data_IF_346225881884
#
_entry.id   IF_346225881884
#
_cell.length_a   1.000
_cell.length_b   1.000
_cell.length_c   1.000
_cell.angle_alpha   90.00
_cell.angle_beta   90.00
_cell.angle_gamma   90.00
#
_symmetry.space_group_name_H-M   'P 1'
#
loop_
_entity.id
_entity.type
_entity.pdbx_description
1 polymer ?
#
# COMPACT_ATOMS: atom_id res chain seq x y z
N UNK A 1 -4.83 -15.98 9.46
CA UNK A 1 -5.28 -15.18 8.93
C UNK A 1 -4.86 -13.77 9.22
N UNK A 2 -4.08 -13.32 8.00
CA UNK A 2 -3.04 -12.30 7.98
C UNK A 2 -4.11 -11.05 7.45
N UNK A 3 -3.30 -9.64 8.27
CA UNK A 3 -4.24 -8.68 7.56
C UNK A 3 -2.96 -7.53 6.95
N UNK A 4 -3.13 -7.15 5.85
CA UNK A 4 -2.16 -6.06 5.61
C UNK A 4 -2.83 -4.76 5.09
N UNK A 5 -2.46 -3.32 5.67
CA UNK A 5 -3.04 -2.25 5.21
C UNK A 5 -2.09 -1.09 5.08
N UNK A 6 -2.74 -0.79 3.57
CA UNK A 6 -1.96 0.55 3.11
C UNK A 6 -2.57 2.09 3.53
N UNK A 7 -1.79 3.20 3.65
CA UNK A 7 -2.37 4.59 3.61
C UNK A 7 -1.95 4.94 1.89
N UNK A 8 -2.79 5.00 1.04
CA UNK A 8 -2.59 5.00 -0.15
C UNK A 8 -2.23 6.58 -0.59
N UNK A 9 -1.25 6.73 -1.10
CA UNK A 9 -1.08 7.93 -1.47
C UNK A 9 -1.88 7.87 -3.14
N UNK A 10 -2.15 7.07 -3.74
CA UNK A 10 -3.05 6.61 -4.94
C UNK A 10 -3.16 5.22 -5.27
N UNK A 11 -4.41 5.11 -5.94
CA UNK A 11 -5.03 4.01 -6.23
C UNK A 11 -5.59 4.22 -7.40
N UNK A 12 -4.97 2.97 -8.81
CA UNK A 12 -5.71 3.25 -10.08
C UNK A 12 -6.49 1.62 -10.04
N UNK A 13 -6.98 1.60 -10.64
CA UNK A 13 -7.98 0.24 -11.72
C UNK A 13 -7.94 0.41 -12.51
N UNK A 14 -7.77 -0.93 -13.73
CA UNK A 14 -8.02 -0.78 -14.99
C UNK A 14 -7.79 0.83 -15.78
N UNK A 15 -6.32 0.95 -15.07
CA UNK A 15 -5.75 2.28 -15.52
C UNK A 15 -6.47 3.96 -15.01
N UNK A 16 -7.83 3.89 -14.50
CA UNK A 16 -8.42 5.00 -13.98
C UNK A 16 -8.09 4.82 -12.34
N UNK A 17 -7.67 6.50 -12.48
CA UNK A 17 -7.39 6.84 -10.61
C UNK A 17 -8.44 6.58 -10.02
N UNK A 18 -8.62 5.93 -8.91
CA UNK A 18 -9.88 6.19 -7.85
C UNK A 18 -9.79 7.18 -6.63
N UNK A 19 -10.59 8.34 -6.87
CA UNK A 19 -10.71 9.21 -6.43
C UNK A 19 -10.71 8.91 -4.65
N UNK A 20 -10.24 9.89 -3.88
CA UNK A 20 -9.71 10.00 -2.78
C UNK A 20 -9.58 8.75 -2.10
N UNK A 21 -8.90 7.85 -2.36
CA UNK A 21 -8.66 6.30 -1.07
C UNK A 21 -8.25 6.67 -0.02
N UNK A 22 -8.54 6.01 1.30
CA UNK A 22 -8.36 6.49 2.09
C UNK A 22 -7.42 5.29 3.08
N UNK A 23 -7.76 3.92 2.94
CA UNK A 23 -6.88 3.20 3.06
C UNK A 23 -7.94 1.74 2.31
N UNK A 24 -6.22 1.10 1.97
CA UNK A 24 -6.40 -0.16 0.84
C UNK A 24 -6.35 -1.57 2.20
N UNK A 25 -7.47 -2.50 2.46
CA UNK A 25 -6.72 -3.90 3.41
C UNK A 25 -6.86 -4.86 2.20
N UNK A 26 -6.30 -5.62 2.87
CA UNK A 26 -6.11 -7.06 2.32
C UNK A 26 -6.25 -8.21 3.84
N UNK A 27 -7.30 -9.06 3.65
CA UNK A 27 -7.47 -9.94 3.96
C UNK A 27 -7.03 -11.53 3.68
N UNK A 28 -6.28 -12.46 4.50
CA UNK A 28 -5.46 -13.86 4.45
C UNK A 28 -4.77 -13.47 2.65
N UNK A 29 -4.15 -12.17 2.32
CA UNK A 29 -3.59 -12.09 1.19
C UNK A 29 -3.01 -13.52 0.10
N UNK A 30 -2.40 -14.41 1.30
CA UNK A 30 -1.38 -15.17 0.04
C UNK A 30 -2.10 -16.45 0.84
N UNK A 31 -2.93 -16.46 1.22
CA UNK A 31 -4.27 -17.98 1.48
C UNK A 31 -5.10 -18.21 0.30
N UNK A 32 -5.77 -19.09 0.97
CA UNK A 32 -6.58 -19.76 -0.41
C UNK A 32 -8.22 -18.58 -0.94
N UNK A 33 -8.26 -17.86 -0.04
CA UNK A 33 -9.80 -16.91 -0.74
C UNK A 33 -9.46 -15.44 -0.15
N UNK A 34 -8.30 -14.79 -1.03
CA UNK A 34 -8.07 -13.78 -0.48
C UNK A 34 -9.05 -12.71 -0.66
N UNK A 35 -9.04 -11.63 -0.10
CA UNK A 35 -10.17 -10.48 -0.41
C UNK A 35 -9.44 -8.97 0.77
N UNK A 36 -10.49 -8.49 0.00
CA UNK A 36 -10.29 -6.98 0.77
C UNK A 36 -11.04 -5.69 0.53
N UNK A 37 -11.04 -5.01 0.81
CA UNK A 37 -11.45 -3.67 0.98
C UNK A 37 -10.75 -2.35 0.90
N UNK A 38 -11.39 -1.49 0.47
CA UNK A 38 -11.12 -0.43 -0.13
C UNK A 38 -12.02 0.81 0.69
N UNK A 39 -11.48 2.14 1.22
CA UNK A 39 -12.20 3.51 1.68
C UNK A 39 -12.00 4.29 0.89
N UNK A 40 -13.19 4.75 0.33
CA UNK A 40 -13.33 6.29 -0.67
C UNK A 40 -14.14 6.53 -0.74
N UNK A 41 -14.60 8.08 -0.86
CA UNK A 41 -15.69 8.47 -1.49
C UNK A 41 -16.25 8.16 -2.72
N UNK A 42 -15.92 7.70 -3.69
CA UNK A 42 -16.85 7.20 -5.15
C UNK A 42 -16.17 6.02 -4.90
N UNK A 43 -17.15 5.06 -4.12
CA UNK A 43 -17.10 3.16 -4.55
C UNK A 43 -17.71 2.88 -5.56
N UNK A 44 -16.94 1.79 -6.04
CA UNK A 44 -17.46 0.83 -7.38
C UNK A 44 -18.89 0.20 -6.75
N UNK A 45 -19.62 0.36 -7.91
CA UNK A 45 -20.87 -0.83 -7.81
C UNK A 45 -20.41 -2.54 -7.44
N UNK A 46 -21.71 -2.65 -6.93
CA UNK A 46 -21.45 -3.75 -6.58
C UNK A 46 -21.47 -4.82 -8.47
N UNK A 47 -20.57 -6.29 -8.31
CA UNK A 47 -20.87 -7.00 -9.13
C UNK A 47 -19.58 -6.43 -10.30
N UNK A 48 -18.83 -4.92 -10.31
CA UNK A 48 -17.65 -4.37 -11.10
C UNK A 48 -16.51 -5.26 -11.23
N UNK A 49 -16.70 -5.84 -12.38
CA UNK A 49 -15.01 -6.95 -12.40
C UNK A 49 -14.03 -6.03 -12.95
N UNK A 50 -12.85 -6.01 -12.28
CA UNK A 50 -11.67 -5.06 -13.47
C UNK A 50 -10.03 -5.49 -12.77
N UNK A 51 -9.49 -5.64 -13.52
CA UNK A 51 -7.87 -5.29 -12.94
C UNK A 51 -6.99 -4.34 -14.38
N UNK A 52 -5.56 -4.25 -13.81
CA UNK A 52 -4.96 -4.48 -12.29
C UNK A 52 -5.48 -3.21 -11.51
N UNK A 53 -5.65 -3.38 -10.36
CA UNK A 53 -6.03 -2.69 -8.77
C UNK A 53 -4.65 -2.51 -8.66
N UNK A 54 -3.83 -1.21 -8.52
CA UNK A 54 -2.39 -0.61 -8.20
C UNK A 54 -2.76 0.23 -7.17
N UNK A 55 -2.18 -0.04 -6.06
CA UNK A 55 -2.01 0.63 -4.88
C UNK A 55 -0.82 1.18 -4.76
N UNK A 56 -0.24 2.87 -5.09
CA UNK A 56 1.08 3.31 -4.75
C UNK A 56 1.01 3.63 -3.07
N UNK A 57 1.64 3.20 -2.26
CA UNK A 57 1.24 3.21 -0.90
C UNK A 57 2.38 2.98 0.67
N UNK A 58 1.64 3.64 1.46
CA UNK A 58 2.54 3.23 2.61
C UNK A 58 2.26 2.21 3.83
N UNK A 59 3.13 1.90 4.07
CA UNK A 59 2.79 0.54 5.32
C UNK A 59 4.27 0.25 5.83
N UNK A 60 4.32 0.32 7.13
CA UNK A 60 5.42 -0.47 7.86
C UNK A 60 6.46 0.78 7.68
N UNK A 61 6.44 1.92 7.56
CA UNK A 61 7.43 3.29 6.96
C UNK A 61 7.96 3.13 6.00
N UNK A 62 7.68 1.76 5.00
CA UNK A 62 7.71 1.95 3.61
C UNK A 62 6.94 2.34 2.64
N UNK A 63 7.29 2.67 1.44
CA UNK A 63 6.34 3.23 0.32
C UNK A 63 6.26 1.83 -0.39
N UNK A 64 5.37 1.49 -0.79
CA UNK A 64 5.37 0.11 -1.71
C UNK A 64 4.16 0.30 -3.24
N UNK A 65 4.78 -0.42 -3.84
CA UNK A 65 3.52 -0.45 -5.01
C UNK A 65 2.86 -1.85 -4.73
N UNK A 66 1.75 -2.20 -4.69
CA UNK A 66 0.57 -3.44 -4.52
C UNK A 66 0.17 -3.41 -6.23
N UNK A 67 0.29 -4.71 -6.90
CA UNK A 67 -0.85 -5.21 -7.88
C UNK A 67 -1.30 -6.17 -7.34
N UNK A 68 -2.82 -5.98 -7.65
CA UNK A 68 -3.41 -7.00 -7.90
C UNK A 68 -3.99 -7.06 -9.01
N UNK A 69 -3.83 -8.77 -9.58
CA UNK A 69 -4.35 -8.76 -10.93
C UNK A 69 -6.12 -8.17 -11.35
N UNK A 70 -6.49 -8.78 -10.22
CA UNK A 70 -8.26 -8.39 -10.71
C UNK A 70 -9.41 -8.69 -9.31
N UNK A 71 -9.98 -7.77 -9.24
CA UNK A 71 -11.10 -7.95 -8.41
C UNK A 71 -12.10 -7.78 -8.95
N UNK A 72 -12.83 -8.48 -7.79
CA UNK A 72 -14.29 -8.42 -7.87
C UNK A 72 -15.30 -7.80 -6.87
N UNK A 73 -16.00 -6.29 -7.10
CA UNK A 73 -17.21 -5.96 -6.20
C UNK A 73 -18.01 -6.92 -5.22
N UNK A 74 -17.82 -7.36 -3.68
CA UNK A 74 -19.08 -8.21 -3.73
C UNK A 74 -19.86 -7.10 -2.82
N UNK A 75 -19.45 -6.34 -2.15
CA UNK A 75 -20.34 -5.63 -0.84
C UNK A 75 -19.97 -3.75 -1.59
N UNK A 76 -21.04 -3.29 -1.53
CA UNK A 76 -20.78 -1.59 -1.59
C UNK A 76 -21.28 -0.89 -0.39
N UNK A 77 -20.34 0.33 0.26
CA UNK A 77 -21.18 0.50 1.18
C UNK A 77 -20.84 2.34 0.75
N UNK A 78 -21.70 3.01 1.56
CA UNK A 78 -21.72 5.03 1.11
C UNK A 78 -19.86 5.23 1.49
N UNK A 79 -19.00 4.27 2.43
CA UNK A 79 -17.63 4.69 2.48
C UNK A 79 -16.75 3.65 1.92
N UNK A 80 -16.74 3.06 0.67
CA UNK A 80 -16.25 1.99 0.09
C UNK A 80 -16.83 0.99 -0.24
N UNK A 81 -15.86 -0.10 -0.53
CA UNK A 81 -16.28 -1.63 -0.91
C UNK A 81 -15.56 -2.45 -0.77
N UNK A 82 -16.09 -3.60 -0.44
CA UNK A 82 -15.34 -4.98 -0.31
C UNK A 82 -14.97 -5.78 -1.61
N UNK A 83 -14.18 -6.93 -1.86
CA UNK A 83 -14.39 -7.55 -3.18
C UNK A 83 -13.15 -8.42 -3.04
N UNK A 84 -13.65 -9.15 -3.62
CA UNK A 84 -12.56 -10.77 -4.03
C UNK A 84 -11.02 -10.34 -4.44
N UNK A 85 -10.34 -11.28 -4.55
CA UNK A 85 -9.27 -11.17 -5.41
C UNK A 85 -8.95 -12.42 -6.12
N UNK A 86 -8.79 -12.00 -7.52
CA UNK A 86 -8.26 -13.07 -8.42
C UNK A 86 -7.17 -12.75 -8.88
N UNK A 87 -6.12 -14.00 -8.22
CA UNK A 87 -4.44 -14.30 -8.80
C UNK A 87 -3.80 -13.82 -7.67
N UNK A 88 -2.60 -13.64 -7.36
CA UNK A 88 -1.28 -13.38 -6.75
C UNK A 88 -1.15 -11.77 -6.71
N UNK A 89 -1.15 -12.03 -5.47
CA UNK A 89 -0.88 -9.90 -5.30
C UNK A 89 0.89 -10.14 -5.01
N UNK A 90 1.11 -9.15 -5.85
CA UNK A 90 2.55 -8.68 -5.63
C UNK A 90 2.55 -7.18 -5.16
N UNK A 91 3.61 -6.81 -4.41
CA UNK A 91 4.14 -6.23 -3.65
C UNK A 91 5.56 -5.84 -4.33
N UNK A 92 5.90 -4.73 -3.97
CA UNK A 92 7.42 -4.06 -4.52
C UNK A 92 8.08 -3.22 -3.64
N UNK A 93 8.69 -2.83 -2.53
CA UNK A 93 8.91 -1.60 -2.20
C UNK A 93 9.75 -0.77 -2.86
N UNK A 94 9.33 0.32 -2.62
CA UNK A 94 9.95 1.70 -3.74
C UNK A 94 10.68 2.65 -2.58
N UNK A 95 10.60 2.84 -1.41
CA UNK A 95 11.47 3.65 -0.92
C UNK A 95 11.44 2.53 0.78
N UNK A 96 12.60 3.06 1.39
CA UNK A 96 11.91 2.63 2.85
C UNK A 96 12.51 4.11 3.64
N UNK A 97 11.76 4.70 4.74
CA UNK A 97 12.02 5.50 5.10
C UNK A 97 12.67 5.44 6.57
N UNK A 98 14.11 5.07 6.39
CA UNK A 98 14.99 5.76 7.22
C UNK A 98 16.37 4.75 6.91
N UNK A 99 16.78 4.76 5.59
CA UNK A 99 18.38 4.36 5.13
C UNK A 99 19.37 5.37 5.57
N UNK A 100 19.95 5.19 7.01
CA UNK A 100 21.35 5.35 7.85
C UNK A 100 21.72 6.67 8.07
N UNK A 101 21.64 7.25 8.81
CA UNK A 101 22.55 8.34 8.95
C UNK A 101 23.60 7.53 9.94
N UNK A 102 24.47 6.89 10.04
CA UNK A 102 25.44 6.27 10.01
C UNK A 102 26.63 6.71 9.24
N UNK A 103 26.97 7.91 9.37
CA UNK A 103 28.86 8.20 9.23
C UNK A 103 28.56 9.27 10.42
N UNK A 104 28.68 9.02 11.53
CA UNK A 104 29.65 9.47 12.76
C UNK A 104 31.26 9.53 12.18
N UNK A 105 31.77 10.65 12.04
CA UNK A 105 33.44 10.40 11.64
C UNK A 105 33.98 12.02 11.66
N UNK A 106 35.12 12.08 12.35
CA UNK A 106 35.50 11.48 13.44
C UNK A 106 35.63 12.45 14.50
N UNK A 107 35.44 12.00 15.92
CA UNK A 107 35.47 12.70 17.25
C UNK A 107 36.91 13.12 17.52
N UNK A 108 37.00 14.99 17.10
CA UNK A 108 38.25 15.61 17.16
C UNK A 108 38.59 15.93 18.74
N UNK A 109 38.83 14.83 19.41
CA UNK A 109 39.38 15.46 20.79
C UNK A 109 40.72 15.55 20.28
N UNK A 110 41.40 16.89 21.25
CA UNK A 110 42.28 17.13 21.40
C UNK A 110 43.36 18.26 20.26
N UNK A 111 43.42 19.16 20.43
CA UNK A 111 44.26 20.31 20.19
C UNK A 111 44.37 21.29 21.08
N UNK A 112 44.98 20.88 22.28
CA UNK A 112 45.60 21.75 22.97
C UNK A 112 47.11 21.54 22.49
N UNK A 113 47.45 22.97 21.84
CA UNK A 113 48.76 22.68 21.46
C UNK A 113 48.90 24.85 21.38
N UNK A 114 49.90 24.88 22.79
CA UNK A 114 50.87 26.07 23.11
C UNK A 114 51.17 26.88 21.89
N UNK A 115 51.31 28.06 22.07
CA UNK A 115 52.38 28.85 21.23
C UNK A 115 52.37 30.26 22.19
#
# INVERSE_FOLDING_TARGET
>A
MATEAYIPDEITLAGEKIAEPIVLTFYDPDGDAPHGSLTTTAPLPTGARAGPLICIGRRDKKKWEVRVPEIEVVNRTAVGFEYLIFGAIQRTVLEEEGGDTAKIGPRLENLGATF
#
